data_IF_779302602429
#
_entry.id   IF_779302602429
#
_cell.length_a   1.000
_cell.length_b   1.000
_cell.length_c   1.000
_cell.angle_alpha   90.00
_cell.angle_beta   90.00
_cell.angle_gamma   90.00
#
_symmetry.space_group_name_H-M   'P 1'
#
loop_
_entity.id
_entity.type
_entity.pdbx_description
1 polymer ?
#
# COMPACT_ATOMS: atom_id res chain seq x y z
N UNK A 1 -23.37 10.82 14.52
CA UNK A 1 -22.79 10.63 13.50
C UNK A 1 -21.43 10.66 13.94
N UNK A 2 -21.37 11.97 14.63
CA UNK A 2 -19.63 11.87 15.02
C UNK A 2 -18.67 10.79 15.37
N UNK A 3 -19.51 9.83 16.44
CA UNK A 3 -18.53 8.28 16.86
C UNK A 3 -18.72 7.23 15.45
N UNK A 4 -19.22 7.85 14.41
CA UNK A 4 -19.09 6.90 12.85
C UNK A 4 -17.60 7.27 12.62
N UNK A 5 -17.34 8.96 12.41
CA UNK A 5 -16.49 9.94 11.40
C UNK A 5 -15.27 9.28 11.93
N UNK A 6 -15.56 9.20 13.41
CA UNK A 6 -14.14 9.38 14.13
C UNK A 6 -13.35 7.62 14.17
N UNK A 7 -14.55 6.50 14.03
CA UNK A 7 -14.12 5.26 13.85
C UNK A 7 -13.46 5.28 12.69
N UNK A 8 -14.07 5.51 11.32
CA UNK A 8 -13.67 5.75 10.06
C UNK A 8 -12.05 6.20 10.19
N UNK A 9 -12.10 7.47 10.08
CA UNK A 9 -10.65 8.12 10.37
C UNK A 9 -9.62 7.52 11.65
N UNK A 10 -9.78 7.05 12.56
CA UNK A 10 -9.15 5.86 13.38
C UNK A 10 -8.46 4.57 12.42
N UNK A 11 -9.41 4.09 11.77
CA UNK A 11 -9.12 2.91 10.52
C UNK A 11 -8.23 3.53 9.70
N UNK A 12 -8.44 4.43 8.96
CA UNK A 12 -7.45 5.01 7.95
C UNK A 12 -6.08 5.08 8.77
N UNK A 13 -5.81 5.97 9.33
CA UNK A 13 -5.01 6.41 10.39
C UNK A 13 -4.39 5.04 10.88
N UNK A 14 -4.56 4.15 11.37
CA UNK A 14 -4.30 2.91 11.62
C UNK A 14 -3.54 2.02 10.86
N UNK A 15 -4.42 2.15 9.58
CA UNK A 15 -3.45 1.48 7.78
C UNK A 15 -2.21 2.15 8.26
N UNK A 16 -2.27 3.20 7.60
CA UNK A 16 -1.33 4.26 7.71
C UNK A 16 -0.06 4.33 8.68
N UNK A 17 -0.19 3.94 10.07
CA UNK A 17 0.57 3.59 10.93
C UNK A 17 1.85 2.55 10.27
N UNK A 18 1.67 2.12 9.21
CA UNK A 18 2.96 0.71 9.27
C UNK A 18 3.62 1.57 8.82
N UNK A 19 3.04 2.98 7.43
CA UNK A 19 4.36 3.59 6.88
C UNK A 19 3.80 5.74 7.02
N UNK A 20 4.78 5.35 8.20
CA UNK A 20 4.88 6.71 8.93
C UNK A 20 5.16 8.18 7.73
N UNK A 21 6.06 7.78 6.70
CA UNK A 21 5.97 8.83 5.54
C UNK A 21 5.23 8.99 5.03
N UNK A 22 4.61 7.99 4.50
CA UNK A 22 2.94 7.69 3.81
C UNK A 22 1.74 8.53 4.36
N UNK A 23 1.84 8.47 5.88
CA UNK A 23 0.82 9.16 7.09
C UNK A 23 0.97 10.35 6.97
N UNK A 24 2.28 10.99 7.03
CA UNK A 24 2.27 12.20 7.25
C UNK A 24 2.09 13.28 5.83
N UNK A 25 2.40 12.33 4.45
CA UNK A 25 2.01 13.28 3.38
C UNK A 25 0.65 13.31 3.03
N UNK A 26 -0.54 11.84 3.27
CA UNK A 26 -1.94 12.15 3.67
C UNK A 26 -2.39 13.43 4.35
N UNK A 27 -2.36 12.48 5.72
CA UNK A 27 -2.59 13.72 7.12
C UNK A 27 -1.91 15.08 6.82
N UNK A 28 -1.21 15.67 5.68
CA UNK A 28 -0.83 17.13 5.52
C UNK A 28 -2.07 17.94 5.39
N UNK A 29 -1.58 19.31 5.52
CA UNK A 29 -2.90 20.34 4.76
C UNK A 29 -2.61 20.69 3.44
N UNK A 30 -1.88 19.95 2.93
CA UNK A 30 -1.61 20.18 1.04
C UNK A 30 -2.26 19.99 0.32
N UNK A 31 -2.62 20.78 -0.37
CA UNK A 31 -3.54 20.41 -1.95
C UNK A 31 -3.32 19.15 -2.28
N UNK A 32 -4.36 18.58 -2.80
CA UNK A 32 -4.58 17.20 -2.96
C UNK A 32 -3.47 16.65 -4.57
N UNK A 33 -2.89 18.15 -5.48
CA UNK A 33 -2.33 17.34 -6.57
C UNK A 33 -0.73 17.70 -5.82
N UNK A 34 -0.70 18.61 -4.47
CA UNK A 34 1.01 18.37 -3.68
C UNK A 34 0.99 16.95 -2.46
N UNK A 35 -0.26 16.29 -2.66
CA UNK A 35 0.17 15.46 -1.73
C UNK A 35 0.18 14.48 -2.95
N UNK A 36 -0.73 14.08 -4.36
CA UNK A 36 -0.08 13.12 -5.40
C UNK A 36 1.57 13.07 -5.52
N UNK A 37 1.95 14.24 -5.97
CA UNK A 37 3.36 14.64 -6.35
C UNK A 37 4.22 14.26 -4.78
N UNK A 38 4.05 14.42 -3.91
CA UNK A 38 4.89 13.87 -2.45
C UNK A 38 4.48 12.15 -2.95
N UNK A 39 3.83 11.47 -2.53
CA UNK A 39 3.52 10.06 -2.80
C UNK A 39 4.25 9.62 -3.70
N UNK A 40 4.03 10.17 -5.00
CA UNK A 40 4.68 9.68 -6.22
C UNK A 40 6.83 9.83 -6.00
N UNK A 41 7.03 10.67 -5.13
CA UNK A 41 8.25 10.55 -5.03
C UNK A 41 8.70 9.69 -3.76
N UNK A 42 7.96 9.64 -2.74
CA UNK A 42 8.16 8.62 -1.98
C UNK A 42 8.12 7.32 -3.12
N UNK A 43 7.02 6.77 -3.15
CA UNK A 43 6.73 5.81 -3.84
C UNK A 43 7.96 5.50 -5.12
N UNK A 44 8.87 6.52 -5.31
CA UNK A 44 9.93 6.20 -6.13
C UNK A 44 10.83 5.78 -5.86
N UNK A 45 11.20 6.70 -4.51
CA UNK A 45 12.74 6.18 -3.90
C UNK A 45 12.41 4.74 -2.93
N UNK A 46 11.53 4.54 -2.54
CA UNK A 46 11.16 3.26 -2.67
C UNK A 46 11.51 2.42 -3.20
N UNK A 47 11.00 2.49 -4.85
CA UNK A 47 11.47 1.47 -5.57
C UNK A 47 12.90 1.54 -6.28
N UNK A 48 13.28 2.74 -6.61
CA UNK A 48 15.07 2.87 -6.22
C UNK A 48 15.49 1.55 -4.92
N UNK A 49 15.46 2.09 -3.49
CA UNK A 49 16.15 1.07 -2.48
C UNK A 49 15.42 -0.38 -2.71
N UNK A 50 14.12 -0.68 -3.72
CA UNK A 50 14.10 -2.10 -3.50
C UNK A 50 14.71 -2.64 -4.84
N UNK A 51 14.83 -1.95 -6.14
CA UNK A 51 15.77 -2.15 -6.97
C UNK A 51 17.06 -2.77 -6.64
N UNK A 52 17.60 -1.45 -5.85
CA UNK A 52 19.23 -2.16 -5.36
C UNK A 52 19.37 -3.32 -5.11
N UNK A 53 20.33 -4.26 -5.44
CA UNK A 53 20.35 -6.03 -5.48
C UNK A 53 21.17 -6.13 -3.79
N UNK A 54 20.05 -5.81 -2.95
CA UNK A 54 19.72 -6.38 -1.63
C UNK A 54 19.50 -7.72 -1.22
N UNK A 55 20.80 -9.08 -1.43
CA UNK A 55 20.20 -10.26 -1.40
C UNK A 55 19.42 -10.39 -0.03
N UNK A 56 19.49 -9.74 1.33
CA UNK A 56 18.27 -9.84 2.49
C UNK A 56 16.90 -9.67 1.68
N UNK A 57 16.15 -8.96 0.73
CA UNK A 57 15.42 -9.07 0.21
C UNK A 57 14.41 -10.63 -0.20
N UNK A 58 13.87 -11.18 0.70
CA UNK A 58 13.52 -12.49 -0.11
C UNK A 58 12.66 -12.12 -1.79
N UNK A 59 12.85 -12.83 -2.34
CA UNK A 59 12.63 -12.89 -3.69
C UNK A 59 10.95 -12.73 -4.01
N UNK A 60 10.32 -13.48 -3.77
CA UNK A 60 8.67 -12.99 -3.79
C UNK A 60 8.59 -11.84 -3.34
N UNK A 61 9.02 -11.54 -2.50
CA UNK A 61 8.52 -10.28 -1.25
C UNK A 61 9.19 -8.86 -2.66
N UNK A 62 10.26 -9.10 -2.85
CA UNK A 62 10.94 -8.12 -3.86
C UNK A 62 9.75 -7.86 -4.76
N UNK A 63 9.28 -9.19 -5.72
CA UNK A 63 8.27 -9.27 -6.61
C UNK A 63 6.84 -8.47 -6.08
N UNK A 64 6.44 -8.60 -5.01
CA UNK A 64 5.62 -8.08 -4.34
C UNK A 64 5.32 -6.77 -4.02
N UNK A 65 6.53 -6.14 -3.85
CA UNK A 65 7.03 -5.01 -3.19
C UNK A 65 7.13 -4.02 -4.47
N UNK A 66 7.39 -4.51 -5.69
CA UNK A 66 7.85 -3.87 -7.07
C UNK A 66 6.32 -3.44 -7.45
N UNK A 67 5.95 -4.52 -7.17
CA UNK A 67 4.45 -4.38 -8.27
C UNK A 67 3.38 -4.07 -7.17
N UNK A 68 3.53 -4.19 -6.20
CA UNK A 68 2.61 -3.35 -5.40
C UNK A 68 2.67 -1.79 -5.38
N UNK A 69 4.23 -0.89 -5.52
CA UNK A 69 4.55 0.45 -5.75
C UNK A 69 4.20 0.52 -7.36
N UNK A 70 4.27 -0.14 -8.39
CA UNK A 70 3.65 0.00 -9.15
C UNK A 70 1.78 0.55 -9.92
N UNK A 71 1.06 -0.42 -8.82
CA UNK A 71 -0.02 -0.42 -8.80
C UNK A 71 -0.74 0.38 -8.13
N UNK A 72 -0.06 1.13 -7.21
CA UNK A 72 -0.31 2.52 -6.38
C UNK A 72 0.18 3.89 -6.83
N UNK A 73 1.54 3.89 -8.08
CA UNK A 73 1.78 4.91 -8.66
C UNK A 73 0.24 4.76 -9.74
N UNK A 74 0.00 3.51 -9.95
CA UNK A 74 -0.78 3.45 -11.26
C UNK A 74 -2.29 3.95 -11.19
N UNK A 75 -2.78 3.48 -9.31
CA UNK A 75 -4.37 4.27 -9.05
C UNK A 75 -4.06 5.33 -8.56
N UNK A 76 -3.05 6.22 -8.38
CA UNK A 76 -3.22 7.56 -8.04
C UNK A 76 -2.62 8.69 -8.92
N UNK A 77 -2.59 7.61 -10.48
CA UNK A 77 -1.99 8.59 -11.22
C UNK A 77 -3.53 9.31 -12.37
N UNK A 78 -3.67 10.43 -12.32
CA UNK A 78 -4.37 11.49 -12.66
C UNK A 78 -5.29 10.69 -14.04
N UNK A 79 -3.99 10.27 -15.14
CA UNK A 79 -5.08 9.48 -16.21
C UNK A 79 -5.72 8.30 -15.96
N UNK A 80 -5.21 7.57 -15.23
CA UNK A 80 -6.31 6.40 -14.26
C UNK A 80 -7.48 6.79 -13.30
N UNK A 81 -7.52 7.94 -12.60
CA UNK A 81 -8.53 8.37 -11.89
C UNK A 81 -9.40 9.11 -12.85
N UNK A 82 -9.17 9.75 -14.27
CA UNK A 82 -9.70 10.32 -14.90
C UNK A 82 -10.66 9.41 -15.62
N UNK A 83 -9.72 8.11 -15.86
CA UNK A 83 -10.52 6.92 -16.97
C UNK A 83 -11.45 6.01 -16.11
N UNK A 84 -11.31 6.14 -14.80
CA UNK A 84 -11.68 5.23 -13.74
C UNK A 84 -12.80 6.28 -13.16
N UNK A 85 -13.15 7.46 -13.76
CA UNK A 85 -13.83 8.56 -12.72
C UNK A 85 -13.99 8.62 -11.34
N UNK A 86 -12.84 8.46 -10.47
CA UNK A 86 -12.76 8.47 -9.90
C UNK A 86 -11.31 8.35 -8.86
N UNK A 87 -11.23 9.00 -7.97
CA UNK A 87 -10.12 9.76 -7.22
C UNK A 87 -9.86 8.95 -6.06
N UNK A 88 -8.99 7.60 -5.44
CA UNK A 88 -8.77 6.80 -4.03
C UNK A 88 -7.99 7.95 -3.42
N UNK A 89 -7.91 8.80 -4.26
CA UNK A 89 -6.36 9.88 -3.02
C UNK A 89 -7.51 10.97 -2.48
N UNK A 90 -8.41 11.33 -3.27
CA UNK A 90 -9.37 12.68 -2.90
C UNK A 90 -10.48 12.11 -2.03
N UNK A 91 -10.71 10.64 -2.28
CA UNK A 91 -11.64 9.68 -1.51
C UNK A 91 -11.36 9.40 0.30
N UNK A 92 -10.04 9.31 0.03
CA UNK A 92 -8.95 8.90 1.40
C UNK A 92 -9.06 10.97 2.33
N UNK A 93 -8.86 11.44 1.32
CA UNK A 93 -9.01 12.87 1.88
C UNK A 93 -9.71 13.10 2.33
N UNK A 94 -11.40 13.21 1.73
CA UNK A 94 -12.52 13.57 2.08
C UNK A 94 -13.09 13.07 3.42
N UNK A 95 -12.81 11.06 3.69
CA UNK A 95 -12.79 10.96 4.72
C UNK A 95 -12.03 11.31 5.90
N UNK A 96 -10.60 11.89 5.93
CA UNK A 96 -10.04 12.86 6.94
C UNK A 96 -10.48 13.52 7.15
N UNK A 97 -10.65 14.49 6.36
CA UNK A 97 -10.63 15.96 6.77
C UNK A 97 -12.37 16.58 6.00
N UNK A 98 -13.06 15.87 5.71
CA UNK A 98 -14.89 16.63 5.69
C UNK A 98 -15.18 16.52 6.66
N UNK A 99 -15.99 17.63 6.97
CA UNK A 99 -17.05 17.81 8.46
C UNK A 99 -17.90 16.60 7.84
N UNK A 100 -18.78 16.38 7.15
CA UNK A 100 -19.95 15.60 6.80
C UNK A 100 -19.71 15.24 5.77
N UNK A 101 -20.18 13.21 6.12
CA UNK A 101 -19.95 12.33 4.66
C UNK A 101 -21.12 12.58 4.14
N UNK A 102 -22.01 13.54 3.77
CA UNK A 102 -23.63 13.66 2.88
C UNK A 102 -22.49 13.37 1.37
N UNK A 103 -23.16 12.52 0.77
CA UNK A 103 -22.81 12.28 -0.81
C UNK A 103 -21.42 11.34 -0.64
N UNK A 104 -20.25 10.79 0.70
CA UNK A 104 -19.92 10.23 0.55
C UNK A 104 -20.05 8.75 0.88
N UNK A 105 -19.42 7.76 -0.04
CA UNK A 105 -19.41 6.64 0.23
C UNK A 105 -19.13 5.91 1.70
N UNK A 106 -19.66 5.29 2.05
CA UNK A 106 -18.95 4.82 3.62
C UNK A 106 -17.71 3.38 3.09
N UNK A 107 -17.10 3.21 3.83
CA UNK A 107 -15.95 2.77 3.25
C UNK A 107 -16.17 0.68 3.98
N UNK A 108 -16.44 -0.21 2.97
CA UNK A 108 -16.40 -1.19 3.04
C UNK A 108 -15.50 -1.94 4.35
N UNK A 109 -15.60 -3.27 5.09
CA UNK A 109 -14.40 -4.28 5.52
C UNK A 109 -13.39 -4.39 4.55
N UNK A 110 -13.90 -4.99 3.24
CA UNK A 110 -13.08 -5.36 2.30
C UNK A 110 -12.27 -4.31 1.63
N UNK A 111 -12.32 -2.94 1.49
CA UNK A 111 -12.08 -1.40 1.61
C UNK A 111 -10.67 -1.41 2.60
N UNK A 112 -10.95 -1.52 3.41
CA UNK A 112 -10.07 -1.38 4.62
C UNK A 112 -8.84 -2.65 4.82
N UNK A 113 -9.27 -3.73 4.21
CA UNK A 113 -8.29 -4.68 4.08
C UNK A 113 -7.33 -4.74 2.83
N UNK A 114 -8.19 -4.25 1.55
CA UNK A 114 -7.36 -4.08 0.08
C UNK A 114 -5.76 -2.52 0.44
N UNK A 115 -6.68 -2.06 1.28
CA UNK A 115 -5.92 -0.30 1.20
C UNK A 115 -4.74 -1.06 2.48
N UNK A 116 -4.89 -2.14 3.52
CA UNK A 116 -4.01 -2.17 4.76
C UNK A 116 -2.88 -3.03 3.74
N UNK A 117 -3.47 -3.81 3.02
CA UNK A 117 -2.47 -4.94 2.36
C UNK A 117 -1.32 -3.80 1.13
N UNK A 118 -2.79 -3.27 0.34
CA UNK A 118 -1.23 -2.43 0.00
C UNK A 118 -0.66 -1.52 0.00
N UNK A 119 -0.45 -0.70 1.37
CA UNK A 119 -0.07 0.19 2.23
C UNK A 119 0.98 -0.55 2.64
N UNK A 120 1.01 -1.94 3.20
CA UNK A 120 2.13 -3.15 3.54
C UNK A 120 3.03 -3.23 2.99
N UNK A 121 2.36 -3.64 1.34
CA UNK A 121 3.58 -4.54 0.17
C UNK A 121 4.10 -3.42 -0.20
N UNK A 122 3.96 -2.13 -0.53
CA UNK A 122 4.68 -1.06 -0.98
C UNK A 122 6.37 -1.03 -0.32
N UNK A 123 6.24 -1.56 1.23
CA UNK A 123 7.24 -1.70 2.06
C UNK A 123 7.69 -3.16 2.39
N UNK A 124 7.39 -3.68 1.47
CA UNK A 124 7.82 -4.99 1.87
C UNK A 124 7.32 -6.05 3.02
N UNK A 125 6.07 -5.35 3.82
CA UNK A 125 5.56 -5.89 4.89
C UNK A 125 4.68 -6.50 4.61
N UNK A 126 4.47 -7.44 3.18
CA UNK A 126 3.55 -8.82 3.26
C UNK A 126 3.09 -9.69 3.92
N UNK A 127 3.78 -9.40 4.72
CA UNK A 127 4.17 -11.34 5.60
C UNK A 127 3.93 -12.50 4.94
N UNK A 128 4.46 -12.82 3.77
CA UNK A 128 3.84 -13.66 2.81
C UNK A 128 4.93 -14.85 3.47
N UNK A 129 6.43 -14.47 3.64
CA UNK A 129 7.08 -15.55 4.78
C UNK A 129 6.24 -15.53 6.62
N UNK A 130 5.92 -16.59 6.61
CA UNK A 130 5.54 -16.68 8.00
C UNK A 130 6.94 -16.80 8.96
N UNK A 131 7.26 -16.65 9.57
CA UNK A 131 8.26 -16.81 10.89
C UNK A 131 9.68 -17.67 10.58
N UNK A 132 8.58 -18.97 10.16
CA UNK A 132 9.91 -19.79 9.46
C UNK A 132 10.15 -19.77 7.66
N UNK A 133 11.43 -18.94 7.34
CA UNK A 133 12.16 -18.91 6.20
C UNK A 133 11.83 -20.70 5.55
N UNK A 134 10.91 -21.12 4.07
CA UNK A 134 11.22 -22.03 3.57
C UNK A 134 12.34 -22.74 3.73
N UNK A 135 12.12 -24.11 4.02
CA UNK A 135 13.42 -24.51 3.70
C UNK A 135 14.00 -24.72 2.19
N UNK A 136 13.11 -24.51 1.60
CA UNK A 136 13.76 -24.84 0.15
C UNK A 136 14.27 -23.73 -0.80
N UNK A 137 14.35 -22.60 0.44
CA UNK A 137 14.98 -21.33 -0.17
C UNK A 137 17.17 -21.61 -0.18
N UNK A 138 17.33 -23.04 0.27
CA UNK A 138 18.62 -22.83 0.36
C UNK A 138 19.17 -23.91 -1.15
N UNK A 139 17.88 -24.43 -1.59
CA UNK A 139 18.39 -25.14 -2.44
C UNK A 139 17.80 -24.51 -3.90
N UNK A 140 18.40 -24.80 -5.17
CA UNK A 140 18.67 -24.72 -6.60
C UNK A 140 18.01 -25.48 -7.42
N UNK A 141 17.42 -25.14 -8.71
CA UNK A 141 17.31 -25.85 -9.65
C UNK A 141 15.85 -27.67 -9.29
N UNK A 142 15.82 -28.19 -9.86
CA UNK A 142 15.12 -29.45 -9.80
C UNK A 142 14.78 -29.85 -8.26
N UNK A 143 15.74 -29.73 -7.55
CA UNK A 143 16.22 -30.37 -6.16
C UNK A 143 14.88 -29.23 -5.22
N UNK A 144 15.14 -27.84 -5.38
CA UNK A 144 14.37 -26.94 -4.90
C UNK A 144 12.63 -26.52 -5.47
N UNK A 145 12.45 -27.30 -7.02
CA UNK A 145 11.10 -27.74 -7.47
C UNK A 145 10.17 -28.11 -6.77
N UNK A 146 10.77 -29.34 -6.37
CA UNK A 146 10.62 -30.51 -5.34
C UNK A 146 10.28 -30.45 -4.18
N UNK A 147 10.93 -29.67 -3.62
CA UNK A 147 11.04 -29.10 -2.03
C UNK A 147 9.27 -28.53 -2.59
N UNK A 148 9.40 -27.71 -2.91
CA UNK A 148 8.42 -26.34 -3.47
C UNK A 148 6.89 -27.19 -2.99
N UNK A 149 6.74 -28.09 -4.21
CA UNK A 149 5.37 -28.84 -4.37
C UNK A 149 5.57 -30.23 -3.48
N UNK A 150 5.83 -30.24 -2.15
CA UNK A 150 5.67 -30.63 -1.56
C UNK A 150 5.43 -30.39 0.01
N UNK A 151 5.43 -29.06 -0.05
CA UNK A 151 5.46 -28.28 1.22
C UNK A 151 3.82 -27.92 1.21
#
# INVERSE_FOLDING_TARGET
MVGKKEKIQKKIIKVLDNVPELKEIILSSDPIDVKRKKIRYFLSDILIATFDDDPTIPPLEWVLTRNAINVFRSILSIRSERLAGYSLLQYIDDLLNEENFKGIEEPTAGFFAELEHLVKAVVGKTGIYSEKIPAFVKYEGTKASKLRSSD
#
